data_IF_704273057456
#
_entry.id   IF_704273057456
#
_cell.length_a   1.000
_cell.length_b   1.000
_cell.length_c   1.000
_cell.angle_alpha   90.00
_cell.angle_beta   90.00
_cell.angle_gamma   90.00
#
_symmetry.space_group_name_H-M   'P 1'
#
loop_
_entity.id
_entity.type
_entity.pdbx_description
1 polymer ?
#
# COMPACT_ATOMS: atom_id res chain seq x y z
N UNK A 1 18.56 -10.58 -19.48
CA UNK A 1 16.83 -11.53 -19.35
C UNK A 1 16.33 -11.48 -20.52
N UNK A 2 15.74 -13.11 -21.11
CA UNK A 2 15.01 -12.99 -22.29
C UNK A 2 13.87 -11.42 -22.17
N UNK A 3 13.27 -10.95 -22.88
CA UNK A 3 12.56 -10.07 -22.52
C UNK A 3 11.37 -10.97 -22.36
N UNK A 4 11.04 -12.04 -22.95
CA UNK A 4 9.74 -13.23 -22.66
C UNK A 4 9.64 -13.99 -21.79
N UNK A 5 10.52 -13.73 -20.41
CA UNK A 5 10.32 -14.77 -19.63
C UNK A 5 9.18 -14.66 -19.03
N UNK A 6 8.25 -13.82 -18.70
CA UNK A 6 6.95 -13.62 -18.37
C UNK A 6 6.09 -14.55 -18.93
N UNK A 7 6.15 -14.50 -20.55
CA UNK A 7 4.89 -15.35 -21.41
C UNK A 7 5.40 -16.23 -21.69
N UNK A 8 6.96 -17.52 -21.26
CA UNK A 8 7.06 -18.55 -21.49
C UNK A 8 7.37 -19.50 -20.07
N UNK A 9 7.79 -18.90 -18.83
CA UNK A 9 8.04 -19.71 -17.81
C UNK A 9 6.90 -20.34 -17.44
N UNK A 10 6.67 -21.79 -16.68
CA UNK A 10 5.68 -22.18 -16.05
C UNK A 10 5.03 -20.79 -15.05
N UNK A 11 4.08 -21.03 -14.75
CA UNK A 11 2.80 -19.88 -13.99
C UNK A 11 3.73 -19.93 -12.53
N UNK A 12 3.34 -21.36 -12.00
CA UNK A 12 3.85 -21.16 -10.50
C UNK A 12 4.96 -20.82 -9.86
N UNK A 13 6.02 -21.45 -10.40
CA UNK A 13 7.58 -20.61 -10.11
C UNK A 13 7.68 -19.17 -10.75
N UNK A 14 7.36 -18.80 -11.54
CA UNK A 14 7.43 -17.72 -12.51
C UNK A 14 6.54 -16.39 -10.96
N UNK A 15 4.93 -16.91 -10.46
CA UNK A 15 4.02 -15.59 -9.60
C UNK A 15 4.82 -15.84 -8.20
N UNK A 16 5.43 -17.31 -8.02
CA UNK A 16 6.33 -17.14 -6.80
C UNK A 16 7.22 -16.84 -6.79
N UNK A 17 8.40 -16.28 -7.31
CA UNK A 17 9.83 -15.76 -7.70
C UNK A 17 9.34 -14.00 -8.08
N UNK A 18 8.21 -13.70 -8.61
CA UNK A 18 7.46 -12.30 -8.56
C UNK A 18 7.31 -11.98 -6.88
N UNK A 19 5.82 -12.73 -6.54
CA UNK A 19 5.51 -12.22 -5.34
C UNK A 19 5.92 -12.35 -4.16
N UNK A 20 7.34 -13.02 -3.83
CA UNK A 20 7.94 -13.31 -2.70
C UNK A 20 9.31 -12.13 -2.63
N UNK A 21 9.37 -12.23 -2.85
CA UNK A 21 10.46 -11.13 -2.66
C UNK A 21 9.52 -9.90 -2.59
N UNK A 22 8.37 -9.54 -3.56
CA UNK A 22 7.50 -7.90 -2.83
C UNK A 22 6.96 -8.71 -1.07
N UNK A 23 6.53 -9.67 -0.72
CA UNK A 23 6.23 -10.16 0.72
C UNK A 23 7.33 -9.98 1.27
N UNK A 24 8.37 -10.03 1.29
CA UNK A 24 9.45 -9.61 2.14
C UNK A 24 9.88 -8.08 2.05
N UNK A 25 9.81 -7.51 0.96
CA UNK A 25 10.15 -6.43 0.83
C UNK A 25 8.95 -5.24 1.89
N UNK A 26 7.61 -5.61 1.81
CA UNK A 26 6.80 -5.15 2.43
C UNK A 26 6.76 -5.33 4.61
N UNK A 27 7.20 -6.77 4.15
CA UNK A 27 7.26 -7.26 5.60
C UNK A 27 8.51 -6.14 6.64
N UNK A 28 9.62 -6.00 5.15
CA UNK A 28 10.86 -4.94 6.06
C UNK A 28 10.35 -3.66 6.51
N UNK A 29 9.39 -3.35 5.09
CA UNK A 29 9.00 -2.06 5.32
C UNK A 29 8.03 -1.74 6.65
N UNK A 30 7.11 -2.55 6.83
CA UNK A 30 6.77 -2.64 8.02
C UNK A 30 6.99 -2.76 9.45
N UNK A 31 8.37 -3.69 9.23
CA UNK A 31 9.30 -3.21 10.51
C UNK A 31 9.88 -2.02 10.82
N UNK A 32 10.63 -1.91 9.79
CA UNK A 32 11.18 -0.50 9.72
C UNK A 32 10.10 0.79 10.43
N UNK A 33 8.79 0.94 10.22
CA UNK A 33 8.07 1.65 10.22
C UNK A 33 7.96 1.53 11.82
N UNK A 34 7.66 0.21 12.18
CA UNK A 34 7.76 0.05 14.06
C UNK A 34 8.86 0.42 14.50
N UNK A 35 9.93 0.62 14.00
CA UNK A 35 11.26 0.69 14.67
C UNK A 35 11.66 2.27 14.38
N UNK A 36 11.20 2.92 13.56
CA UNK A 36 11.36 4.05 13.30
C UNK A 36 10.23 4.94 14.75
N UNK A 37 8.82 4.58 14.94
CA UNK A 37 8.23 5.14 15.52
C UNK A 37 8.95 4.49 17.56
N UNK A 38 9.55 3.34 17.32
CA UNK A 38 9.93 3.27 18.76
C UNK A 38 10.94 4.08 18.88
N UNK A 39 12.14 4.30 18.14
CA UNK A 39 12.75 5.68 18.49
C UNK A 39 12.72 6.98 18.79
N UNK A 40 11.46 7.37 17.95
CA UNK A 40 10.85 8.73 17.91
C UNK A 40 9.99 8.74 19.73
N UNK A 41 9.33 7.28 19.94
CA UNK A 41 8.78 7.61 21.25
C UNK A 41 9.81 7.76 22.37
N UNK A 42 11.13 7.45 22.50
CA UNK A 42 12.22 7.40 23.15
C UNK A 42 12.59 9.42 23.32
N UNK A 43 12.04 9.89 22.27
CA UNK A 43 12.70 11.42 22.18
C UNK A 43 11.51 12.22 23.30
N UNK A 44 9.98 12.13 23.07
CA UNK A 44 9.26 12.60 24.17
C UNK A 44 7.63 12.22 23.59
N UNK A 45 6.94 12.16 24.78
CA UNK A 45 5.60 11.78 24.03
C UNK A 45 5.05 13.17 23.22
N UNK A 46 5.70 14.06 23.66
CA UNK A 46 4.85 15.03 22.47
C UNK A 46 5.65 14.85 20.96
N UNK A 47 6.92 14.18 21.00
CA UNK A 47 7.42 14.25 19.61
C UNK A 47 6.62 12.90 18.89
N UNK A 48 6.35 12.07 20.11
CA UNK A 48 5.53 10.66 19.28
C UNK A 48 4.24 11.11 18.78
N UNK A 49 3.65 12.27 19.89
CA UNK A 49 2.08 12.48 19.67
C UNK A 49 2.05 13.44 17.96
N UNK A 50 3.20 14.53 17.75
CA UNK A 50 3.45 15.32 16.62
C UNK A 50 3.52 14.09 15.69
N UNK A 51 4.41 13.28 15.48
CA UNK A 51 4.81 12.13 14.39
C UNK A 51 3.18 11.36 13.89
N UNK A 52 2.17 11.05 15.36
CA UNK A 52 0.70 10.69 14.84
C UNK A 52 0.13 11.75 14.07
N UNK A 53 -0.06 12.86 14.42
CA UNK A 53 -0.32 14.04 13.63
C UNK A 53 -0.12 14.23 12.37
N UNK A 54 1.06 14.01 12.56
CA UNK A 54 1.18 14.16 10.63
C UNK A 54 1.81 12.87 9.86
N UNK A 55 1.16 11.96 10.60
CA UNK A 55 0.68 10.29 9.76
C UNK A 55 -0.29 10.43 8.84
N UNK A 56 -1.27 10.56 9.00
CA UNK A 56 -2.06 11.18 7.89
C UNK A 56 -1.63 11.96 6.86
N UNK A 57 -1.17 12.77 6.80
CA UNK A 57 -0.65 13.52 5.24
C UNK A 57 0.62 13.07 5.01
N UNK A 58 1.34 12.27 5.47
CA UNK A 58 2.35 11.37 4.93
C UNK A 58 2.24 10.44 3.98
N UNK A 59 0.98 9.35 4.80
CA UNK A 59 0.64 8.30 3.96
C UNK A 59 -0.33 8.68 3.30
N UNK A 60 -0.94 10.50 3.17
CA UNK A 60 -1.67 10.55 1.70
C UNK A 60 -0.95 11.06 0.22
N UNK A 61 0.45 11.31 0.27
CA UNK A 61 1.59 11.36 0.14
C UNK A 61 1.98 10.24 -0.75
N UNK A 62 2.29 9.20 0.60
CA UNK A 62 2.61 7.65 -0.07
C UNK A 62 0.79 6.90 -1.09
N UNK A 63 -0.12 7.20 -0.85
CA UNK A 63 -1.22 6.98 -1.60
C UNK A 63 -0.98 7.29 -2.95
N UNK A 64 -0.37 8.86 -2.99
CA UNK A 64 -1.04 9.78 -4.63
C UNK A 64 0.69 8.52 -5.39
N UNK A 65 1.72 8.58 -4.66
CA UNK A 65 3.29 7.96 -5.31
C UNK A 65 2.45 6.54 -5.78
N UNK A 66 2.19 5.68 -4.80
CA UNK A 66 1.77 4.68 -5.01
C UNK A 66 0.67 4.22 -6.05
N UNK A 67 -0.16 4.79 -5.49
CA UNK A 67 -1.50 4.39 -6.31
C UNK A 67 -1.48 4.88 -8.32
N UNK A 68 -0.18 5.87 -8.53
CA UNK A 68 0.35 6.32 -9.52
C UNK A 68 0.83 5.55 -10.38
N UNK A 69 1.63 5.21 -9.31
CA UNK A 69 2.76 4.32 -9.82
C UNK A 69 2.13 2.24 -10.44
N UNK A 70 0.65 2.45 -9.64
CA UNK A 70 -0.04 1.02 -10.04
C UNK A 70 -0.23 1.42 -11.64
N UNK A 71 -0.54 2.39 -11.95
CA UNK A 71 -1.40 3.08 -13.34
C UNK A 71 0.54 2.50 -14.12
N UNK A 72 1.68 2.75 -13.81
CA UNK A 72 3.02 3.41 -14.30
C UNK A 72 3.31 1.94 -14.78
N UNK A 73 3.18 0.93 -13.63
CA UNK A 73 3.42 -0.31 -13.49
C UNK A 73 2.59 -1.29 -14.84
N UNK A 74 1.48 -0.78 -14.89
CA UNK A 74 0.01 -1.36 -15.66
C UNK A 74 0.28 -1.06 -17.09
N UNK A 75 0.86 0.06 -17.33
CA UNK A 75 0.78 0.23 -18.71
C UNK A 75 2.51 0.30 -19.75
N UNK A 76 3.30 0.27 -18.46
CA UNK A 76 5.07 -0.31 -19.04
C UNK A 76 4.28 -1.84 -19.24
N UNK A 77 3.87 -2.81 -18.39
CA UNK A 77 3.67 -4.09 -18.63
C UNK A 77 3.21 -4.15 -20.30
N UNK A 78 1.70 -3.86 -19.96
CA UNK A 78 1.36 -3.68 -21.00
C UNK A 78 1.49 -3.53 -22.47
N UNK A 79 2.62 -2.13 -22.59
CA UNK A 79 3.03 -1.88 -23.69
C UNK A 79 4.24 -3.14 -24.28
N UNK A 80 5.15 -3.42 -22.97
CA UNK A 80 5.86 -4.40 -23.51
C UNK A 80 5.32 -5.61 -23.47
N UNK A 81 4.46 -6.29 -23.42
CA UNK A 81 4.12 -7.40 -23.31
C UNK A 81 3.59 -7.07 -25.16
N UNK A 82 2.65 -6.09 -25.50
CA UNK A 82 2.45 -6.01 -26.95
C UNK A 82 4.01 -5.82 -27.68
N UNK A 83 4.77 -5.80 -27.02
CA UNK A 83 6.24 -5.52 -28.40
C UNK A 83 6.31 -4.17 -28.37
N UNK A 84 5.47 -3.13 -28.38
CA UNK A 84 5.64 -1.53 -28.37
C UNK A 84 6.33 -1.41 -27.63
N UNK A 85 7.56 -1.10 -27.63
CA UNK A 85 8.41 -0.56 -27.02
C UNK A 85 8.55 0.95 -27.01
N UNK A 86 8.24 1.67 -27.83
CA UNK A 86 8.20 3.48 -27.87
C UNK A 86 7.03 3.58 -26.81
N UNK A 87 6.10 3.18 -26.80
CA UNK A 87 4.68 3.85 -25.78
C UNK A 87 4.82 2.85 -24.48
N UNK A 88 6.11 2.01 -24.44
CA UNK A 88 6.42 1.21 -22.59
C UNK A 88 7.42 2.35 -22.45
N UNK A 89 8.61 2.96 -23.35
CA UNK A 89 9.81 4.15 -22.74
C UNK A 89 8.52 5.25 -22.93
N UNK A 90 7.75 5.61 -23.23
CA UNK A 90 6.84 7.24 -23.35
C UNK A 90 6.06 6.74 -21.98
N UNK A 91 5.89 5.81 -21.81
CA UNK A 91 5.23 5.84 -20.51
C UNK A 91 6.08 5.81 -19.20
N UNK A 92 7.10 5.09 -19.16
CA UNK A 92 8.07 5.29 -18.04
C UNK A 92 7.77 6.62 -17.92
N UNK A 93 9.00 7.17 -19.49
CA UNK A 93 9.24 8.55 -19.37
C UNK A 93 7.97 9.64 -18.47
N UNK A 94 6.71 10.02 -19.15
CA UNK A 94 5.71 10.63 -18.48
C UNK A 94 5.76 10.06 -16.86
N UNK A 95 5.66 9.12 -16.89
CA UNK A 95 5.07 8.25 -15.12
C UNK A 95 6.39 9.03 -14.69
N UNK A 96 7.85 9.45 -14.70
CA UNK A 96 8.96 9.72 -13.90
C UNK A 96 8.23 11.43 -13.88
N UNK A 97 8.35 11.72 -14.83
CA UNK A 97 8.26 13.49 -14.89
C UNK A 97 6.99 13.97 -14.30
N UNK A 98 5.88 13.14 -14.49
CA UNK A 98 4.95 13.47 -13.50
C UNK A 98 4.50 13.25 -11.99
N UNK A 99 5.43 11.89 -11.53
CA UNK A 99 5.73 11.74 -9.90
C UNK A 99 7.06 12.65 -9.45
N UNK A 100 7.84 13.01 -10.49
CA UNK A 100 8.45 13.93 -9.72
C UNK A 100 7.81 15.94 -9.45
N UNK A 101 6.95 15.98 -10.72
CA UNK A 101 5.93 16.98 -10.41
C UNK A 101 4.83 16.82 -9.30
N UNK A 102 4.25 15.94 -8.91
CA UNK A 102 3.58 15.25 -8.13
C UNK A 102 4.17 15.62 -6.87
N UNK A 103 5.43 15.06 -6.68
CA UNK A 103 6.21 15.49 -5.55
C UNK A 103 6.66 16.77 -5.16
N UNK A 104 6.86 17.49 -6.55
CA UNK A 104 6.78 19.21 -5.96
C UNK A 104 6.05 19.88 -5.51
N UNK A 105 4.74 19.46 -6.08
CA UNK A 105 3.15 20.02 -5.96
C UNK A 105 3.11 19.83 -4.35
N UNK A 106 2.99 18.64 -3.91
CA UNK A 106 2.88 17.83 -2.68
C UNK A 106 4.03 18.37 -1.75
N UNK A 107 5.20 18.57 -1.64
CA UNK A 107 6.34 19.39 -1.02
C UNK A 107 5.36 20.54 -0.62
N UNK A 108 5.39 21.15 -1.51
CA UNK A 108 5.11 22.63 -1.51
C UNK A 108 3.98 23.22 -0.46
N UNK A 109 2.61 22.23 -1.09
CA UNK A 109 1.70 22.41 -0.63
C UNK A 109 1.48 21.56 0.66
N UNK A 110 1.86 20.82 1.04
CA UNK A 110 1.78 19.80 2.59
C UNK A 110 2.57 20.64 3.23
N UNK A 111 3.98 20.92 3.28
CA UNK A 111 4.86 21.78 3.99
C UNK A 111 3.82 23.40 4.52
N UNK A 112 2.99 23.96 3.25
CA UNK A 112 2.95 24.89 3.74
C UNK A 112 1.21 24.96 4.35
N UNK A 113 0.74 23.78 4.12
CA UNK A 113 -0.27 23.58 4.90
C UNK A 113 -0.53 22.97 6.53
N UNK A 114 0.69 22.37 6.89
CA UNK A 114 0.76 21.87 7.79
C UNK A 114 0.82 22.63 9.29
N UNK A 115 1.30 24.20 9.22
CA UNK A 115 0.85 24.82 10.49
C UNK A 115 -0.21 24.53 11.02
N UNK A 116 -1.12 24.69 9.75
CA UNK A 116 -3.00 25.01 9.97
C UNK A 116 -3.45 24.03 10.21
N UNK A 117 -3.18 22.99 9.75
CA UNK A 117 -3.49 21.75 9.57
C UNK A 117 -3.38 21.12 11.35
N UNK A 118 -2.16 21.36 11.53
CA UNK A 118 -1.92 20.76 13.08
C UNK A 118 -2.74 21.29 14.23
N UNK A 119 -3.14 22.88 14.00
CA UNK A 119 -3.84 23.33 15.08
C UNK A 119 -5.43 23.27 15.08
N UNK A 120 -5.85 22.72 14.08
CA UNK A 120 -7.22 22.19 14.22
C UNK A 120 -7.14 20.62 15.19
N UNK A 121 -5.93 20.33 15.36
CA UNK A 121 -5.85 19.11 16.55
C UNK A 121 -5.42 19.04 17.85
N UNK A 122 -4.73 20.45 17.48
CA UNK A 122 -3.81 20.55 19.05
C UNK A 122 -3.72 22.07 19.39
N UNK A 123 -4.13 22.37 21.03
CA UNK A 123 -3.31 24.26 21.06
C UNK A 123 -2.10 24.10 21.82
N UNK A 124 -1.67 22.91 21.65
CA UNK A 124 -0.24 22.54 22.12
C UNK A 124 0.72 22.96 20.96
N UNK A 125 1.38 24.36 21.76
CA UNK A 125 2.76 25.03 20.88
C UNK A 125 3.91 24.36 20.55
N UNK A 126 4.55 23.74 21.60
CA UNK A 126 5.28 22.51 21.36
C UNK A 126 5.30 21.52 20.51
N UNK A 127 4.27 20.78 20.59
CA UNK A 127 3.34 19.54 19.14
C UNK A 127 3.56 20.23 18.11
N UNK A 128 2.62 21.63 17.87
CA UNK A 128 2.92 21.70 16.69
C UNK A 128 4.33 22.81 16.11
N UNK A 129 5.13 22.51 16.95
CA UNK A 129 6.66 23.00 16.57
C UNK A 129 7.73 21.93 16.25
N UNK A 130 7.32 20.92 16.56
CA UNK A 130 7.63 19.48 16.59
C UNK A 130 6.94 18.61 15.68
N UNK A 131 5.82 18.85 15.12
CA UNK A 131 5.34 18.16 13.72
C UNK A 131 5.40 19.52 12.98
N UNK A 132 5.45 20.42 12.62
CA UNK A 132 6.37 21.30 11.76
C UNK A 132 7.64 21.10 11.28
N UNK A 133 8.71 20.76 12.20
CA UNK A 133 9.77 20.83 12.66
C UNK A 133 10.04 19.18 11.38
N UNK A 134 9.20 18.49 11.76
CA UNK A 134 9.29 16.95 10.95
C UNK A 134 8.36 16.92 10.04
N UNK A 135 7.70 17.04 9.45
CA UNK A 135 6.68 17.58 8.29
C UNK A 135 7.70 18.50 7.67
N UNK A 136 8.29 19.25 7.75
CA UNK A 136 8.93 20.13 7.02
C UNK A 136 10.51 19.81 6.26
N UNK A 137 10.83 18.86 7.09
CA UNK A 137 11.87 17.74 6.34
C UNK A 137 11.21 16.47 5.75
N UNK A 138 10.51 15.98 6.37
CA UNK A 138 10.15 15.20 5.73
C UNK A 138 9.15 15.06 4.15
N UNK A 139 8.64 16.00 3.92
CA UNK A 139 7.86 16.74 2.98
C UNK A 139 8.44 16.80 1.78
N UNK A 140 9.83 18.16 2.32
CA UNK A 140 10.75 18.36 1.53
C UNK A 140 11.43 16.81 0.60
N UNK A 141 11.67 16.18 0.90
CA UNK A 141 12.07 14.77 0.72
C UNK A 141 10.71 14.48 -0.45
N UNK A 142 9.49 14.84 -0.20
CA UNK A 142 8.13 14.23 -1.12
C UNK A 142 9.11 13.23 -2.88
N UNK A 143 9.53 14.73 -3.45
CA UNK A 143 10.13 14.36 -5.15
C UNK A 143 10.94 13.30 -5.03
N UNK A 144 11.53 12.78 -4.06
CA UNK A 144 13.08 11.88 -4.03
C UNK A 144 11.41 10.77 -4.32
N UNK A 145 11.02 10.58 -3.24
CA UNK A 145 10.12 9.45 -2.73
C UNK A 145 8.99 9.31 -3.79
N UNK A 146 8.69 10.00 -4.37
CA UNK A 146 7.57 9.92 -5.39
C UNK A 146 8.86 9.38 -6.63
N UNK A 147 9.44 9.81 -6.82
CA UNK A 147 10.70 9.30 -8.10
C UNK A 147 11.08 7.67 -7.98
N UNK A 148 11.22 7.56 -6.51
CA UNK A 148 11.71 6.69 -5.80
C UNK A 148 10.81 5.24 -6.37
N UNK A 149 9.49 5.35 -5.76
CA UNK A 149 7.96 4.92 -6.04
C UNK A 149 7.87 4.59 -7.66
N UNK A 150 8.26 5.44 -8.38
CA UNK A 150 8.10 5.30 -9.99
C UNK A 150 9.22 4.37 -10.39
N UNK A 151 10.24 4.61 -10.03
CA UNK A 151 11.35 3.60 -10.05
C UNK A 151 11.11 1.92 -9.73
N UNK A 152 10.29 1.79 -8.72
CA UNK A 152 10.01 0.60 -7.75
C UNK A 152 8.91 0.05 -9.21
N UNK A 153 7.88 0.69 -9.54
CA UNK A 153 7.20 0.12 -10.38
C UNK A 153 7.36 -0.52 -11.58
N UNK A 154 8.34 0.94 -12.29
CA UNK A 154 9.38 0.54 -13.69
C UNK A 154 10.12 -0.99 -13.18
N UNK A 155 10.59 -0.93 -12.29
CA UNK A 155 11.47 -2.42 -12.39
C UNK A 155 10.72 -3.79 -11.97
N UNK A 156 9.53 -3.35 -11.08
CA UNK A 156 8.10 -4.44 -11.11
C UNK A 156 7.58 -4.59 -12.65
N UNK A 157 7.08 -4.23 -13.55
CA UNK A 157 6.79 -4.07 -14.55
C UNK A 157 7.57 -4.77 -15.71
N UNK A 158 8.88 -4.87 -15.23
CA UNK A 158 9.88 -5.53 -16.14
C UNK A 158 9.88 -6.55 -15.52
N UNK A 159 9.60 -7.33 -14.23
CA UNK A 159 9.55 -8.25 -13.67
C UNK A 159 11.13 -8.69 -12.84
N UNK A 160 11.58 -6.93 -12.58
CA UNK A 160 12.88 -7.17 -11.50
C UNK A 160 12.50 -6.88 -10.06
N UNK A 161 11.94 -8.20 -9.41
CA UNK A 161 11.12 -8.36 -8.25
C UNK A 161 12.53 -8.30 -7.12
N UNK A 162 13.67 -8.74 -7.46
CA UNK A 162 14.85 -9.48 -6.57
C UNK A 162 15.52 -7.69 -6.40
N UNK A 163 15.75 -7.14 -7.72
CA UNK A 163 16.35 -5.94 -7.75
C UNK A 163 15.36 -5.01 -6.67
N UNK A 164 14.08 -5.03 -6.74
CA UNK A 164 13.32 -4.04 -5.94
C UNK A 164 13.46 -4.47 -4.64
N UNK A 165 13.14 -5.52 -4.17
CA UNK A 165 13.58 -5.63 -3.04
C UNK A 165 15.20 -5.52 -2.34
N UNK A 166 15.74 -6.00 -2.98
CA UNK A 166 17.31 -5.11 -2.73
C UNK A 166 17.79 -3.99 -2.56
N UNK A 167 16.99 -2.89 -3.09
CA UNK A 167 16.74 -1.48 -3.53
C UNK A 167 16.34 -1.24 -2.11
N UNK A 168 14.70 -1.74 -1.69
CA UNK A 168 13.93 -1.28 -0.44
C UNK A 168 14.71 -1.85 0.39
N UNK A 169 15.43 -2.85 0.78
CA UNK A 169 16.53 -3.17 1.79
C UNK A 169 17.27 -2.31 2.00
N UNK A 170 17.86 -1.70 1.46
CA UNK A 170 19.58 -0.93 1.17
C UNK A 170 18.82 0.69 2.03
N UNK A 171 17.67 0.83 1.53
CA UNK A 171 17.14 1.82 1.97
C UNK A 171 16.60 1.85 3.54
N UNK A 172 15.59 0.69 3.49
CA UNK A 172 15.14 0.62 5.18
C UNK A 172 16.31 0.19 6.57
N UNK A 173 17.28 -0.83 5.63
CA UNK A 173 18.43 -0.53 6.46
C UNK A 173 19.34 0.60 7.10
N UNK A 174 19.68 1.40 5.59
CA UNK A 174 20.27 2.72 6.40
C UNK A 174 19.08 3.44 7.25
N UNK A 175 17.91 3.47 7.12
CA UNK A 175 16.91 4.23 7.91
C UNK A 175 17.53 3.57 9.25
N UNK A 176 16.91 2.29 9.53
CA UNK A 176 17.15 1.86 10.55
C UNK A 176 18.51 2.10 11.48
N UNK A 177 19.76 2.67 10.51
CA UNK A 177 20.79 3.06 11.57
C UNK A 177 20.82 4.00 11.48
N UNK A 178 20.44 5.11 10.52
CA UNK A 178 20.96 6.44 11.02
C UNK A 178 19.87 7.05 11.98
N UNK A 179 18.72 6.15 12.26
CA UNK A 179 17.62 6.37 13.58
C UNK A 179 18.25 7.15 14.34
N UNK A 180 18.83 6.08 15.22
CA UNK A 180 19.36 6.29 16.10
C UNK A 180 20.53 7.12 17.01
N UNK A 181 21.20 7.43 15.40
CA UNK A 181 22.47 8.02 14.89
C UNK A 181 22.30 9.67 14.96
N UNK A 182 21.41 9.69 14.53
CA UNK A 182 20.92 11.34 13.83
C UNK A 182 19.96 11.77 15.34
N UNK A 183 18.84 10.84 15.53
CA UNK A 183 17.97 10.85 16.86
C UNK A 183 18.67 11.48 18.12
N UNK A 184 19.86 10.61 18.66
CA UNK A 184 20.04 10.85 19.62
C UNK A 184 21.72 11.31 19.44
N UNK A 185 22.26 11.26 18.60
CA UNK A 185 23.51 12.04 18.30
C UNK A 185 24.68 11.37 18.50
N UNK A 186 24.56 10.05 18.17
CA UNK A 186 25.67 9.01 18.09
C UNK A 186 27.10 9.23 17.47
N UNK A 187 28.11 8.93 18.03
CA UNK A 187 29.20 9.51 17.39
C UNK A 187 29.54 10.94 16.84
N UNK A 188 30.42 11.25 15.44
CA UNK A 188 30.12 12.51 15.44
C UNK A 188 28.80 13.73 14.72
N UNK A 189 27.72 12.91 15.31
CA UNK A 189 26.98 13.53 14.82
C UNK A 189 26.02 14.70 15.75
N UNK A 190 25.52 15.52 15.67
CA UNK A 190 24.70 16.00 16.33
C UNK A 190 23.22 15.32 16.47
N UNK A 191 22.65 15.99 18.04
CA UNK A 191 21.51 15.27 18.54
C UNK A 191 20.38 16.15 17.64
N UNK A 192 19.75 15.33 16.94
CA UNK A 192 18.60 16.52 16.16
C UNK A 192 17.16 15.90 16.38
N UNK A 193 16.96 15.19 17.39
CA UNK A 193 15.57 14.56 18.04
C UNK A 193 14.76 14.56 16.96
N UNK A 194 13.58 14.82 16.57
CA UNK A 194 12.82 14.49 16.05
C UNK A 194 13.25 14.92 13.99
N UNK A 195 13.61 15.39 14.29
CA UNK A 195 14.13 16.42 12.61
C UNK A 195 15.16 15.20 12.26
N UNK A 196 15.77 14.58 13.06
CA UNK A 196 17.08 13.18 12.96
C UNK A 196 16.10 11.83 12.28
N UNK A 197 15.00 11.93 12.85
CA UNK A 197 14.15 10.55 12.48
C UNK A 197 13.62 11.19 10.81
N UNK A 198 13.28 12.07 10.64
CA UNK A 198 12.68 13.07 9.57
C UNK A 198 14.34 12.52 7.92
N UNK A 199 15.33 13.05 8.76
CA UNK A 199 16.45 13.15 8.20
C UNK A 199 16.74 11.80 7.54
N UNK A 200 16.67 10.66 8.60
CA UNK A 200 17.24 9.54 8.39
C UNK A 200 16.24 8.70 7.39
N UNK A 201 15.08 8.98 7.78
CA UNK A 201 14.05 8.59 6.27
C UNK A 201 14.17 9.26 5.15
N UNK A 202 14.26 10.42 5.00
CA UNK A 202 14.65 11.33 4.03
C UNK A 202 15.86 10.57 3.31
N UNK A 203 16.90 10.35 3.95
CA UNK A 203 17.87 9.63 3.33
C UNK A 203 18.12 8.28 2.81
N UNK A 204 17.00 7.10 3.88
CA UNK A 204 16.91 6.04 3.40
C UNK A 204 16.12 6.03 1.81
N UNK A 205 15.44 6.79 1.75
CA UNK A 205 15.01 7.15 0.40
C UNK A 205 15.85 7.51 -0.63
N UNK A 206 16.53 8.60 -0.39
CA UNK A 206 17.43 8.82 -1.45
C UNK A 206 18.52 7.38 -1.42
N UNK A 207 18.69 6.43 -0.66
CA UNK A 207 19.75 5.46 -0.83
C UNK A 207 18.89 4.38 -1.81
N UNK A 208 17.33 4.36 -1.50
CA UNK A 208 16.94 3.34 -2.13
C UNK A 208 16.50 3.84 -3.82
N UNK A 209 16.44 5.13 -3.93
CA UNK A 209 16.08 5.87 -5.34
C UNK A 209 17.92 5.75 -6.13
N UNK A 210 19.00 6.18 -5.22
CA UNK A 210 20.28 5.80 -5.84
C UNK A 210 20.59 4.52 -6.30
N UNK A 211 20.17 3.24 -5.72
CA UNK A 211 20.43 1.74 -5.92
C UNK A 211 19.71 1.65 -7.04
N UNK A 212 18.54 1.97 -7.23
CA UNK A 212 17.47 2.26 -8.29
C UNK A 212 18.08 2.42 -9.67
N UNK A 213 18.64 3.57 -9.44
CA UNK A 213 19.39 4.51 -10.76
C UNK A 213 21.07 3.56 -10.84
N UNK A 214 21.97 3.16 -9.87
CA UNK A 214 22.82 2.61 -10.15
C UNK A 214 22.04 1.10 -11.33
N UNK A 215 21.72 0.61 -10.62
CA UNK A 215 20.85 -0.60 -11.49
C UNK A 215 20.54 -0.16 -12.73
N UNK A 216 19.99 0.66 -12.97
CA UNK A 216 19.49 1.31 -14.49
C UNK A 216 20.18 1.80 -15.28
N UNK A 217 21.14 2.31 -15.12
CA UNK A 217 22.35 2.93 -15.69
C UNK A 217 23.62 1.65 -16.03
N UNK A 218 23.69 0.82 -15.10
CA UNK A 218 24.94 -0.34 -15.42
C UNK A 218 24.50 -1.53 -15.49
N UNK A 219 23.21 -1.91 -15.89
CA UNK A 219 22.58 -2.75 -16.40
C UNK A 219 21.47 -2.66 -17.93
N UNK A 220 21.48 -3.26 -18.67
CA UNK A 220 20.49 -3.34 -19.63
C UNK A 220 19.21 -3.45 -19.25
N UNK A 221 18.72 -1.92 -19.15
CA UNK A 221 17.31 -2.17 -19.04
C UNK A 221 16.43 -2.21 -20.12
N UNK A 222 14.96 -3.03 -19.97
CA UNK A 222 14.27 -2.98 -21.26
C UNK A 222 13.67 -1.85 -21.52
N UNK A 223 13.16 -1.08 -20.60
CA UNK A 223 12.36 0.19 -21.02
C UNK A 223 13.54 1.31 -20.33
N UNK A 224 13.40 2.29 -21.45
CA UNK A 224 14.45 3.56 -21.46
C UNK A 224 13.74 4.53 -21.44
N UNK A 225 13.90 5.39 -20.53
CA UNK A 225 14.21 6.84 -20.15
C UNK A 225 14.80 7.97 -21.24
N UNK A 226 13.64 8.48 -21.76
CA UNK A 226 14.08 9.05 -23.36
C UNK A 226 13.73 10.69 -23.35
N UNK A 227 14.53 11.70 -23.21
CA UNK A 227 14.09 12.93 -23.19
C UNK A 227 13.39 13.25 -24.41
N UNK A 228 13.02 12.42 -25.69
CA UNK A 228 12.26 12.33 -26.76
C UNK A 228 11.18 12.11 -26.83
N UNK A 229 11.00 11.28 -25.31
CA UNK A 229 9.40 11.02 -25.14
C UNK A 229 8.70 12.11 -24.52
N UNK A 230 9.15 12.86 -23.74
CA UNK A 230 8.51 13.93 -22.67
C UNK A 230 7.42 14.83 -23.60
N UNK A 231 7.29 14.12 -24.89
CA UNK A 231 5.97 15.08 -26.20
C UNK A 231 4.79 14.66 -25.53
N UNK A 232 4.02 15.64 -25.15
CA UNK A 232 2.24 15.61 -24.68
C UNK A 232 1.79 14.57 -25.53
N UNK A 233 1.63 13.08 -25.13
CA UNK A 233 0.90 12.25 -25.78
C UNK A 233 -0.47 12.10 -24.48
N UNK A 234 -1.33 13.13 -24.59
CA UNK A 234 -3.13 13.17 -24.33
C UNK A 234 -3.76 11.86 -23.62
N UNK A 235 -3.58 10.89 -24.91
CA UNK A 235 -4.43 9.35 -24.46
C UNK A 235 -3.37 8.91 -23.87
N UNK A 236 -2.33 8.91 -24.00
CA UNK A 236 -1.65 7.67 -22.89
C UNK A 236 -1.85 8.28 -21.69
N UNK A 237 -1.82 9.89 -21.73
CA UNK A 237 -1.48 10.49 -20.32
C UNK A 237 -3.06 10.29 -19.70
N UNK A 238 -3.89 10.42 -19.93
CA UNK A 238 -5.54 10.45 -20.09
C UNK A 238 -5.81 8.61 -19.00
N UNK A 239 -4.90 7.62 -20.05
CA UNK A 239 -5.01 5.79 -19.54
C UNK A 239 -4.23 6.25 -18.66
N UNK A 240 -3.06 6.75 -17.98
CA UNK A 240 -2.50 6.49 -17.01
C UNK A 240 -3.09 6.77 -16.06
N UNK A 241 -3.61 8.74 -16.07
CA UNK A 241 -4.52 8.28 -14.88
C UNK A 241 -5.75 7.80 -14.64
N UNK A 242 -6.46 7.56 -15.60
CA UNK A 242 -7.12 6.64 -15.20
C UNK A 242 -7.39 5.10 -15.05
N UNK A 243 -6.14 4.97 -14.73
CA UNK A 243 -5.83 3.48 -13.66
C UNK A 243 -5.20 4.49 -12.41
N UNK A 244 -4.22 5.66 -12.44
CA UNK A 244 -3.68 5.80 -11.11
C UNK A 244 -4.77 6.71 -10.22
N UNK A 245 -5.49 7.44 -10.82
CA UNK A 245 -6.45 8.25 -9.60
C UNK A 245 -7.86 6.61 -9.07
N UNK A 246 -8.28 6.34 -9.44
CA UNK A 246 -8.84 5.05 -8.86
C UNK A 246 -7.82 3.94 -7.98
N UNK A 247 -6.27 3.88 -8.64
CA UNK A 247 -5.67 3.22 -7.14
C UNK A 247 -5.53 4.02 -6.08
N UNK A 248 -4.89 5.56 -6.34
CA UNK A 248 -5.24 6.45 -5.28
C UNK A 248 -6.19 6.13 -3.97
N UNK A 249 -7.70 6.65 -4.69
CA UNK A 249 -8.91 6.28 -4.46
C UNK A 249 -8.51 5.21 -3.25
N UNK A 250 -8.51 3.81 -3.87
CA UNK A 250 -8.70 2.63 -3.36
C UNK A 250 -7.64 2.22 -2.11
N UNK A 251 -6.40 2.96 -1.60
CA UNK A 251 -5.37 3.42 -0.82
C UNK A 251 -6.17 4.21 0.19
N UNK A 252 -7.30 5.09 -0.19
CA UNK A 252 -7.82 5.99 0.92
C UNK A 252 -8.47 5.78 1.52
N UNK A 253 -9.45 4.95 0.66
CA UNK A 253 -10.85 4.57 1.35
C UNK A 253 -11.00 3.87 2.66
N UNK A 254 -9.97 2.56 2.78
CA UNK A 254 -10.28 2.42 4.36
C UNK A 254 -9.57 3.51 5.65
N UNK A 255 -9.33 4.29 5.55
CA UNK A 255 -9.49 5.57 6.51
C UNK A 255 -10.58 6.09 6.34
N UNK A 256 -11.34 6.05 5.77
CA UNK A 256 -12.89 6.83 6.12
C UNK A 256 -13.46 6.01 6.54
N UNK A 257 -13.23 4.53 6.07
CA UNK A 257 -14.07 3.61 6.70
C UNK A 257 -13.35 3.49 8.24
N UNK A 258 -12.26 3.38 8.92
CA UNK A 258 -11.38 3.19 10.05
C UNK A 258 -12.37 4.70 10.82
N UNK A 259 -11.83 5.43 10.49
CA UNK A 259 -12.80 7.26 10.83
C UNK A 259 -13.96 6.89 11.47
N UNK A 260 -15.21 6.30 10.05
CA UNK A 260 -16.81 6.52 10.64
C UNK A 260 -16.49 5.15 11.79
N UNK A 261 -15.88 3.74 11.58
CA UNK A 261 -16.09 2.64 12.51
C UNK A 261 -15.59 2.92 13.97
N UNK A 262 -14.46 4.24 14.40
CA UNK A 262 -14.38 4.50 15.64
C UNK A 262 -15.31 5.33 15.78
N UNK A 263 -16.10 6.32 14.73
CA UNK A 263 -16.74 7.05 15.88
C UNK A 263 -17.76 6.43 16.23
N UNK A 264 -18.57 5.49 15.49
CA UNK A 264 -19.58 4.62 15.95
C UNK A 264 -19.60 3.87 17.27
N UNK A 265 -18.35 3.25 17.46
CA UNK A 265 -17.99 2.14 18.66
C UNK A 265 -17.49 3.03 19.56
N UNK A 266 -16.99 4.71 19.74
CA UNK A 266 -16.97 5.54 20.76
C UNK A 266 -17.98 5.59 21.54
N UNK A 267 -19.07 5.82 20.97
CA UNK A 267 -20.75 6.20 21.51
C UNK A 267 -20.83 4.99 22.35
N UNK A 268 -20.20 3.73 22.54
CA UNK A 268 -20.88 2.72 23.57
C UNK A 268 -19.35 2.80 24.22
N UNK A 269 -17.92 2.62 24.37
CA UNK A 269 -17.08 2.48 25.04
C UNK A 269 -15.67 2.64 24.41
N UNK A 270 -14.34 3.22 24.98
CA UNK A 270 -13.09 3.50 24.66
C UNK A 270 -12.52 1.78 23.96
N UNK A 271 -13.01 0.97 25.10
CA UNK A 271 -12.74 -0.62 24.78
C UNK A 271 -12.61 -0.85 23.40
N UNK A 272 -14.06 -0.75 22.80
CA UNK A 272 -14.30 -1.12 21.48
C UNK A 272 -13.50 -0.58 20.43
N UNK A 273 -12.82 0.76 20.54
CA UNK A 273 -12.16 1.60 19.92
C UNK A 273 -10.79 1.07 20.16
N UNK A 274 -10.61 0.39 21.38
CA UNK A 274 -9.09 -0.54 21.06
C UNK A 274 -9.18 -1.65 20.21
N UNK A 275 -10.10 -2.49 20.60
CA UNK A 275 -10.67 -3.87 19.85
C UNK A 275 -10.42 -3.41 18.44
N UNK A 276 -11.10 -2.05 17.80
CA UNK A 276 -10.91 -2.10 16.73
C UNK A 276 -9.53 -1.92 15.68
N UNK A 277 -8.72 -1.01 16.76
CA UNK A 277 -7.27 -0.56 16.64
C UNK A 277 -6.39 -1.58 16.51
N UNK A 278 -6.54 -2.81 17.46
CA UNK A 278 -6.08 -4.01 18.08
C UNK A 278 -5.78 -5.20 16.31
N UNK A 279 -7.34 -5.09 15.17
CA UNK A 279 -7.73 -5.50 14.35
C UNK A 279 -6.98 -5.05 13.12
N UNK A 280 -7.13 -3.84 13.50
CA UNK A 280 -6.42 -3.26 11.97
C UNK A 280 -4.88 -3.62 11.82
N UNK A 281 -4.62 -3.59 13.57
CA UNK A 281 -2.86 -4.34 13.40
C UNK A 281 -2.66 -5.23 13.09
N UNK A 282 -3.50 -6.59 13.45
CA UNK A 282 -3.71 -7.39 13.20
C UNK A 282 -3.60 -7.74 11.72
N UNK A 283 -4.49 -7.35 11.22
CA UNK A 283 -5.07 -7.35 9.64
C UNK A 283 -4.13 -6.91 8.98
N UNK A 284 -3.60 -5.96 8.72
CA UNK A 284 -2.09 -5.69 8.54
C UNK A 284 -1.12 -6.33 8.52
N UNK A 285 -0.78 -7.34 9.39
CA UNK A 285 -0.10 -8.47 9.12
C UNK A 285 -0.42 -9.44 8.42
N UNK A 286 -1.47 -9.64 8.31
CA UNK A 286 -2.34 -11.34 8.15
C UNK A 286 -2.31 -10.63 6.24
N UNK A 287 -2.69 -9.55 6.20
CA UNK A 287 -2.79 -9.34 4.67
C UNK A 287 -1.59 -9.00 3.84
N UNK A 288 -0.03 -8.67 4.10
CA UNK A 288 0.69 -8.31 4.07
C UNK A 288 1.22 -9.56 3.08
N UNK A 289 1.44 -10.78 3.50
CA UNK A 289 1.76 -11.87 2.07
C UNK A 289 0.47 -11.78 0.86
N UNK A 290 -1.02 -11.82 1.04
CA UNK A 290 -1.75 -11.44 0.16
C UNK A 290 -1.14 -10.27 -1.10
N UNK A 291 -1.18 -8.79 -0.08
CA UNK A 291 -0.50 -7.86 -0.76
C UNK A 291 1.04 -7.89 -1.66
N UNK A 292 1.24 -9.04 -1.11
CA UNK A 292 2.58 -9.22 -2.01
C UNK A 292 2.50 -10.15 -3.58
N UNK A 293 1.54 -10.98 -3.31
CA UNK A 293 1.32 -11.77 -4.38
C UNK A 293 0.27 -11.09 -5.55
N UNK A 294 -0.59 -9.89 -4.33
CA UNK A 294 -1.26 -8.97 -5.95
C UNK A 294 0.01 -8.56 -6.46
N UNK A 295 1.12 -7.39 -5.39
CA UNK A 295 2.01 -7.02 -6.53
C UNK A 295 2.49 -7.85 -7.33
N UNK A 296 3.27 -9.16 -7.17
CA UNK A 296 3.52 -9.97 -8.32
C UNK A 296 2.80 -10.33 -9.20
N UNK A 297 1.58 -10.25 -9.18
CA UNK A 297 0.96 -11.18 -9.97
C UNK A 297 0.14 -9.90 -10.93
N UNK A 298 0.32 -8.61 -10.86
CA UNK A 298 0.13 -7.44 -11.63
C UNK A 298 0.86 -6.89 -12.91
N UNK A 299 2.47 -7.32 -12.78
CA UNK A 299 2.47 -7.19 -13.87
C UNK A 299 2.94 -8.35 -14.80
N UNK A 300 2.80 -9.78 -14.57
CA UNK A 300 2.65 -10.78 -15.08
C UNK A 300 1.17 -10.64 -15.74
N UNK A 301 -0.02 -10.12 -15.07
CA UNK A 301 -1.35 -9.84 -15.92
C UNK A 301 -1.27 -9.41 -17.51
N UNK A 302 -0.57 -7.78 -16.56
CA UNK A 302 -0.70 -6.86 -17.77
C UNK A 302 -0.07 -7.45 -18.66
N UNK A 303 1.33 -7.37 -18.62
CA UNK A 303 2.23 -8.15 -19.67
C UNK A 303 1.68 -9.74 -20.61
N UNK A 304 1.19 -10.09 -20.07
CA UNK A 304 0.70 -11.19 -21.08
C UNK A 304 -1.01 -10.62 -21.69
N UNK A 305 -1.45 -9.98 -21.10
CA UNK A 305 -3.08 -9.48 -21.62
C UNK A 305 -2.06 -8.44 -22.61
N UNK A 306 -1.01 -7.62 -22.63
CA UNK A 306 -0.36 -7.40 -23.95
C UNK A 306 0.17 -7.90 -24.81
N UNK A 307 0.52 -9.18 -24.76
CA UNK A 307 1.24 -10.02 -25.69
C UNK A 307 -0.42 -11.32 -26.13
N UNK A 308 -1.10 -11.02 -25.50
CA UNK A 308 -2.56 -11.64 -26.17
C UNK A 308 -2.83 -12.89 -25.49
N UNK A 309 -1.47 -13.48 -24.57
CA UNK A 309 -2.25 -15.04 -24.23
C UNK A 309 -3.40 -14.53 -22.92
N UNK A 310 -4.46 -14.56 -23.73
CA UNK A 310 -5.47 -14.41 -22.67
C UNK A 310 -5.56 -15.74 -21.82
N UNK A 311 -5.26 -16.99 -22.32
CA UNK A 311 -4.82 -18.33 -21.71
C UNK A 311 -4.44 -18.56 -20.00
N UNK A 312 -2.96 -17.04 -20.15
CA UNK A 312 -2.18 -17.13 -19.37
C UNK A 312 -2.84 -16.15 -18.05
N UNK A 313 -3.05 -15.38 -18.59
CA UNK A 313 -3.44 -14.70 -17.61
C UNK A 313 -4.80 -15.02 -17.21
N UNK A 314 -5.69 -15.90 -17.63
CA UNK A 314 -7.05 -16.71 -16.80
C UNK A 314 -6.18 -17.49 -15.57
N UNK A 315 -5.30 -18.16 -16.14
CA UNK A 315 -4.00 -19.20 -15.24
C UNK A 315 -3.29 -18.62 -14.31
N UNK A 316 -2.76 -17.43 -14.61
CA UNK A 316 -2.65 -16.49 -13.56
C UNK A 316 -3.08 -15.91 -12.10
N UNK A 317 -4.27 -15.54 -12.77
CA UNK A 317 -5.75 -14.99 -11.91
C UNK A 317 -6.10 -16.08 -10.86
N UNK A 318 -6.18 -16.90 -11.56
CA UNK A 318 -6.74 -18.30 -10.97
C UNK A 318 -5.93 -18.85 -9.38
N UNK A 319 -4.58 -18.95 -10.02
CA UNK A 319 -3.26 -19.10 -9.28
C UNK A 319 -3.37 -18.57 -8.59
N UNK A 320 -2.87 -16.83 -8.33
CA UNK A 320 -2.83 -15.71 -7.43
C UNK A 320 -4.09 -15.79 -6.13
N UNK A 321 -5.67 -16.33 -6.95
CA UNK A 321 -6.07 -16.24 -6.11
C UNK A 321 -6.71 -17.65 -5.07
N UNK A 322 -6.19 -18.82 -5.59
CA UNK A 322 -5.23 -19.89 -4.91
C UNK A 322 -4.86 -19.53 -3.76
N UNK A 323 -3.43 -19.23 -3.98
CA UNK A 323 -2.58 -18.32 -2.89
C UNK A 323 -3.02 -18.07 -2.04
N UNK A 324 -3.47 -16.85 -2.52
CA UNK A 324 -4.38 -15.54 -1.22
C UNK A 324 -5.29 -16.48 -0.64
N UNK A 325 -6.41 -17.14 -1.21
CA UNK A 325 -6.99 -17.90 -0.74
C UNK A 325 -6.73 -18.79 0.75
N UNK A 326 -5.42 -19.30 0.08
CA UNK A 326 -4.27 -20.53 1.38
C UNK A 326 -4.16 -19.58 2.83
N UNK A 327 -3.27 -18.20 2.26
CA UNK A 327 -2.83 -17.16 3.28
C UNK A 327 -4.54 -16.84 4.48
N UNK A 328 -5.46 -16.59 3.54
CA UNK A 328 -6.30 -16.33 4.33
C UNK A 328 -6.93 -17.34 5.22
N UNK A 329 -6.87 -18.65 4.58
CA UNK A 329 -7.21 -19.64 5.32
C UNK A 329 -6.29 -19.77 6.51
N UNK A 330 -5.36 -19.88 6.24
CA UNK A 330 -4.13 -19.88 7.10
C UNK A 330 -4.77 -18.88 8.62
N UNK A 331 -4.92 -17.41 8.32
CA UNK A 331 -4.69 -16.42 9.22
C UNK A 331 -6.20 -16.55 9.63
N UNK A 332 -7.38 -17.01 8.81
CA UNK A 332 -8.75 -17.20 9.37
C UNK A 332 -8.36 -18.63 10.76
N UNK A 333 -7.54 -19.09 10.79
CA UNK A 333 -7.27 -20.90 11.79
C UNK A 333 -6.77 -19.82 12.66
N UNK A 334 -5.48 -19.30 12.76
CA UNK A 334 -4.80 -18.63 13.66
C UNK A 334 -5.52 -17.48 13.90
N UNK A 335 -6.49 -16.64 13.84
CA UNK A 335 -6.92 -15.85 14.71
C UNK A 335 -8.43 -16.81 14.93
N UNK A 336 -8.99 -17.72 14.94
CA UNK A 336 -10.02 -18.64 15.58
C UNK A 336 -9.24 -19.14 16.82
N UNK A 337 -7.98 -19.88 16.90
CA UNK A 337 -7.45 -20.72 17.65
C UNK A 337 -6.76 -19.53 18.53
N UNK A 338 -6.12 -18.74 18.10
CA UNK A 338 -4.97 -17.82 18.88
C UNK A 338 -5.71 -16.79 19.05
N UNK A 339 -6.94 -16.41 19.19
CA UNK A 339 -7.67 -15.26 19.16
C UNK A 339 -7.24 -14.10 20.58
N UNK A 340 -7.16 -14.95 21.65
CA UNK A 340 -7.15 -14.62 23.35
C UNK A 340 -5.57 -14.19 23.17
N UNK A 341 -4.19 -14.90 22.73
CA UNK A 341 -3.12 -14.30 22.67
C UNK A 341 -2.75 -13.38 21.92
N UNK A 342 -3.21 -13.06 20.83
CA UNK A 342 -3.07 -12.34 19.67
C UNK A 342 -3.71 -11.08 20.05
N UNK A 343 -5.22 -10.81 20.73
CA UNK A 343 -5.28 -9.63 21.73
C UNK A 343 -4.42 -9.26 22.85
N UNK A 344 -4.11 -10.35 23.79
CA UNK A 344 -3.39 -10.14 24.65
C UNK A 344 -1.70 -10.01 24.53
N UNK A 345 -1.39 -9.69 23.50
CA UNK A 345 0.14 -8.94 23.26
C UNK A 345 -0.51 -7.38 23.05
N UNK A 346 -1.26 -6.77 22.91
CA UNK A 346 -1.57 -5.32 23.44
C UNK A 346 -2.50 -4.85 24.35
N UNK A 347 -2.84 -5.50 24.81
CA UNK A 347 -3.38 -5.32 26.34
C UNK A 347 -3.35 -6.45 27.16
N UNK A 348 -4.03 -5.67 28.41
CA UNK A 348 -3.76 -6.61 29.55
C UNK A 348 -5.11 -6.28 30.16
N UNK A 349 -5.84 -5.90 29.98
CA UNK A 349 -6.84 -5.61 30.19
C UNK A 349 -8.15 -6.87 29.92
N UNK A 350 -8.70 -7.78 30.87
CA UNK A 350 -9.35 -8.50 30.44
C UNK A 350 -10.17 -8.98 30.08
N UNK A 351 -11.03 -7.90 30.07
CA UNK A 351 -12.32 -7.53 29.64
C UNK A 351 -12.30 -6.95 28.15
N UNK A 352 -11.38 -6.45 28.00
CA UNK A 352 -11.37 -5.94 26.49
C UNK A 352 -10.24 -6.82 25.59
N UNK A 353 -9.34 -8.20 25.91
CA UNK A 353 -9.01 -9.53 25.76
C UNK A 353 -10.60 -10.36 25.49
N UNK A 354 -11.57 -10.16 26.53
CA UNK A 354 -12.15 -11.39 26.05
C UNK A 354 -13.55 -10.36 25.32
N UNK A 355 -13.66 -9.49 24.97
CA UNK A 355 -14.85 -8.63 23.64
C UNK A 355 -13.50 -8.36 22.84
N UNK A 356 -12.19 -8.85 22.46
CA UNK A 356 -11.51 -8.92 20.73
C UNK A 356 -11.28 -9.86 20.44
N UNK A 357 -11.68 -11.07 21.70
CA UNK A 357 -11.16 -12.50 21.33
C UNK A 357 -12.65 -12.57 20.42
N UNK A 358 -14.02 -12.07 21.03
CA UNK A 358 -14.97 -12.38 20.00
C UNK A 358 -15.23 -12.05 18.67
N UNK A 359 -14.56 -10.20 18.89
CA UNK A 359 -14.31 -9.53 18.02
C UNK A 359 -13.53 -10.16 16.70
N UNK A 360 -12.48 -10.87 17.12
CA UNK A 360 -11.47 -11.37 16.24
C UNK A 360 -12.09 -12.51 15.34
N UNK A 361 -12.91 -13.32 15.94
CA UNK A 361 -13.65 -14.57 15.46
C UNK A 361 -14.48 -14.35 14.87
N UNK A 362 -15.22 -13.63 15.20
CA UNK A 362 -16.20 -12.71 13.82
C UNK A 362 -15.93 -12.15 12.74
N UNK A 363 -14.86 -11.30 12.87
CA UNK A 363 -14.15 -10.89 11.61
C UNK A 363 -13.30 -11.74 10.71
N UNK A 364 -12.92 -12.82 11.49
CA UNK A 364 -11.74 -13.83 10.39
C UNK A 364 -12.89 -14.47 9.82
N UNK A 365 -13.70 -14.96 9.91
CA UNK A 365 -15.08 -15.32 9.06
C UNK A 365 -14.94 -14.99 7.88
N UNK A 366 -14.68 -13.94 7.40
CA UNK A 366 -14.59 -12.53 6.27
C UNK A 366 -13.19 -12.99 5.43
N UNK A 367 -12.74 -13.53 6.09
CA UNK A 367 -10.92 -13.21 5.20
C UNK A 367 -11.34 -14.04 4.29
N UNK A 368 -11.16 -15.76 4.12
CA UNK A 368 -11.24 -16.53 2.89
C UNK A 368 -12.01 -15.62 1.52
N UNK A 369 -12.81 -14.72 1.91
CA UNK A 369 -13.95 -14.79 1.22
C UNK A 369 -13.75 -13.08 0.72
N UNK A 370 -12.94 -12.32 0.99
CA UNK A 370 -12.27 -11.30 1.07
C UNK A 370 -11.17 -11.60 -0.30
N UNK A 371 -10.84 -12.57 -0.45
CA UNK A 371 -9.67 -13.13 -1.29
C UNK A 371 -9.93 -12.51 -3.06
N UNK A 372 -11.43 -12.52 -2.73
CA UNK A 372 -11.85 -12.84 -4.61
C UNK A 372 -11.85 -11.22 -4.52
N UNK A 373 -12.64 -10.67 -3.64
CA UNK A 373 -12.46 -9.16 -3.87
C UNK A 373 -11.12 -8.47 -3.76
N UNK A 374 -10.34 -8.74 -3.10
CA UNK A 374 -8.88 -8.14 -3.26
C UNK A 374 -8.35 -8.73 -4.44
N UNK A 375 -8.29 -9.93 -4.93
CA UNK A 375 -7.26 -10.02 -6.26
C UNK A 375 -8.25 -9.78 -7.43
N UNK A 376 -9.15 -10.04 -7.36
CA UNK A 376 -10.13 -9.20 -8.62
C UNK A 376 -9.33 -7.74 -8.45
N UNK A 377 -10.03 -7.06 -7.91
CA UNK A 377 -9.48 -5.25 -7.78
C UNK A 377 -7.91 -5.08 -8.13
N UNK A 378 -6.66 -6.15 -7.75
CA UNK A 378 -5.49 -6.12 -8.02
C UNK A 378 -5.49 -6.39 -10.05
N UNK A 379 -5.92 -7.45 -10.34
CA UNK A 379 -6.33 -8.07 -11.55
C UNK A 379 -7.07 -7.24 -12.42
N UNK A 380 -7.69 -6.37 -12.03
CA UNK A 380 -8.60 -4.98 -12.57
C UNK A 380 -7.70 -4.15 -13.00
N UNK A 381 -7.00 -3.49 -11.69
CA UNK A 381 -5.89 -2.30 -12.00
C UNK A 381 -4.18 -3.02 -12.81
N UNK A 382 -4.17 -4.21 -12.75
CA UNK A 382 -3.42 -4.72 -13.73
C UNK A 382 -3.70 -4.68 -15.36
N UNK A 383 -5.18 -5.11 -15.84
CA UNK A 383 -5.79 -4.74 -17.00
C UNK A 383 -6.10 -3.75 -17.55
N UNK A 384 -5.88 -2.49 -16.81
CA UNK A 384 -6.09 -1.29 -17.10
C UNK A 384 -7.36 -0.63 -16.65
N UNK A 385 -8.11 -1.42 -16.05
CA UNK A 385 -9.58 -1.43 -15.70
C UNK A 385 -9.58 -0.60 -14.16
N UNK A 386 -8.86 0.31 -13.91
CA UNK A 386 -8.91 1.28 -12.89
C UNK A 386 -10.25 1.40 -11.91
N UNK A 387 -10.93 2.14 -12.90
CA UNK A 387 -12.38 2.58 -12.13
C UNK A 387 -13.21 1.09 -12.04
N UNK A 388 -12.84 0.13 -12.50
CA UNK A 388 -13.91 -0.88 -12.20
C UNK A 388 -13.15 -1.83 -10.89
N UNK A 389 -11.99 -1.48 -10.40
CA UNK A 389 -11.44 -1.67 -9.50
C UNK A 389 -11.56 -1.09 -8.43
N UNK A 390 -12.22 0.19 -8.30
CA UNK A 390 -12.57 1.46 -7.78
C UNK A 390 -14.14 1.19 -6.97
N UNK A 391 -14.87 0.86 -8.12
CA UNK A 391 -16.54 -0.05 -7.76
C UNK A 391 -16.27 -0.96 -6.67
N UNK A 392 -15.10 -1.61 -7.01
CA UNK A 392 -15.10 -2.88 -5.67
C UNK A 392 -15.05 -2.32 -4.60
N UNK A 393 -13.94 -1.94 -4.54
CA UNK A 393 -13.69 -0.86 -3.19
C UNK A 393 -14.25 -0.13 -2.64
N UNK A 394 -15.29 1.52 -3.35
CA UNK A 394 -16.38 1.63 -2.93
C UNK A 394 -17.44 0.95 -2.44
N UNK A 395 -17.89 -0.43 -2.99
CA UNK A 395 -18.66 -1.15 -2.40
C UNK A 395 -18.31 -1.93 -1.22
N UNK A 396 -17.37 -2.42 -1.37
CA UNK A 396 -16.09 -2.89 0.08
C UNK A 396 -16.26 -1.91 1.08
N UNK A 397 -15.82 -0.76 1.02
CA UNK A 397 -15.53 0.36 2.13
C UNK A 397 -16.87 0.98 2.22
N UNK A 398 -17.39 2.04 1.17
CA UNK A 398 -18.44 2.67 1.66
C UNK A 398 -19.80 2.04 1.66
N UNK A 399 -20.21 1.42 0.35
CA UNK A 399 -21.50 1.13 0.37
C UNK A 399 -21.96 0.37 0.82
N UNK A 400 -21.47 -0.67 1.24
CA UNK A 400 -22.06 -2.14 2.45
C UNK A 400 -21.40 -2.28 3.47
N UNK A 401 -20.27 -1.39 3.42
CA UNK A 401 -19.87 -1.28 5.13
C UNK A 401 -20.32 -0.83 5.74
N UNK A 402 -20.22 0.57 5.58
CA UNK A 402 -21.02 1.82 6.72
C UNK A 402 -22.54 1.51 6.57
N UNK A 403 -23.02 1.54 5.66
CA UNK A 403 -24.85 1.08 6.03
C UNK A 403 -24.75 -0.08 7.08
N UNK A 404 -24.05 -1.00 6.75
CA UNK A 404 -24.16 -2.73 7.08
C UNK A 404 -23.57 -2.73 9.00
N UNK A 405 -22.42 -1.87 8.90
CA UNK A 405 -21.98 -1.71 10.50
C UNK A 405 -22.85 -0.52 11.14
N UNK A 406 -23.74 0.58 10.85
CA UNK A 406 -24.59 1.04 11.39
C UNK A 406 -25.41 0.73 11.65
N UNK A 407 -26.68 -0.24 10.87
CA UNK A 407 -27.91 -0.79 10.68
C UNK A 407 -27.37 -2.03 11.57
N UNK A 408 -26.82 -3.03 12.05
CA UNK A 408 -26.16 -4.18 12.54
C UNK A 408 -25.68 -3.51 14.25
N UNK A 409 -25.27 -2.67 14.20
CA UNK A 409 -25.04 -1.94 15.26
C UNK A 409 -25.95 -1.33 15.96
N UNK A 410 -26.88 -1.23 15.63
CA UNK A 410 -28.51 -0.21 15.98
C UNK A 410 -29.21 -1.85 16.23
N UNK A 411 -29.22 -2.97 15.47
CA UNK A 411 -29.84 -4.18 16.29
C UNK A 411 -29.15 -5.04 17.24
N UNK A 412 -27.77 -4.94 17.10
CA UNK A 412 -27.33 -6.05 18.46
C UNK A 412 -26.28 -5.56 18.81
N UNK A 413 -25.79 -4.15 19.23
CA UNK A 413 -25.19 -3.20 19.56
C UNK A 413 -23.41 -3.41 18.89
N UNK A 414 -22.65 -2.93 19.72
CA UNK A 414 -20.95 -2.95 19.11
C UNK A 414 -20.83 -4.15 18.42
N UNK A 415 -21.19 -5.37 19.21
CA UNK A 415 -21.03 -6.78 18.50
C UNK A 415 -21.67 -6.77 16.62
N UNK A 416 -22.69 -6.08 16.48
CA UNK A 416 -22.92 -5.65 15.78
C UNK A 416 -22.13 -5.34 14.73
N UNK A 417 -21.38 -4.59 14.61
CA UNK A 417 -20.17 -3.50 14.19
C UNK A 417 -19.29 -5.47 13.58
N UNK A 418 -18.70 -5.80 14.47
CA UNK A 418 -17.91 -7.17 13.95
C UNK A 418 -18.60 -8.29 13.03
N UNK A 419 -19.67 -8.29 13.14
CA UNK A 419 -20.58 -8.91 11.97
C UNK A 419 -20.66 -8.04 10.60
N UNK A 420 -20.84 -7.05 10.57
CA UNK A 420 -21.08 -6.24 9.28
C UNK A 420 -19.57 -6.41 8.82
N UNK A 421 -18.44 -6.86 8.74
CA UNK A 421 -16.95 -7.32 8.43
C UNK A 421 -18.17 -8.37 7.26
N UNK A 422 -17.89 -9.35 7.77
CA UNK A 422 -17.92 -10.58 6.95
C UNK A 422 -19.34 -10.51 5.96
N UNK A 423 -20.64 -9.94 6.48
CA UNK A 423 -21.65 -9.82 5.85
C UNK A 423 -21.08 -8.85 4.51
N UNK A 424 -20.03 -7.64 4.54
CA UNK A 424 -19.78 -7.08 3.57
C UNK A 424 -18.62 -7.45 2.83
N UNK A 425 -17.80 -8.34 3.33
CA UNK A 425 -17.08 -9.65 2.26
C UNK A 425 -17.74 -10.33 1.72
N UNK A 426 -18.66 -11.40 1.94
CA UNK A 426 -19.67 -11.77 1.24
C UNK A 426 -20.30 -11.11 -0.18
N UNK A 427 -20.92 -9.96 0.23
CA UNK A 427 -21.59 -9.08 -0.57
C UNK A 427 -20.52 -8.45 -1.95
N UNK A 428 -19.30 -7.81 -0.83
CA UNK A 428 -18.20 -7.22 -2.27
C UNK A 428 -17.60 -8.57 -2.93
N UNK A 429 -17.74 -9.83 -2.65
CA UNK A 429 -17.44 -10.94 -3.25
C UNK A 429 -17.84 -10.90 -4.39
N UNK A 430 -19.19 -10.91 -4.10
CA UNK A 430 -20.56 -11.21 -5.37
C UNK A 430 -20.29 -9.88 -6.64
N UNK A 431 -20.00 -8.63 -5.52
CA UNK A 431 -19.94 -7.74 -6.62
C UNK A 431 -18.96 -7.40 -7.58
N UNK A 432 -17.50 -8.10 -6.46
CA UNK A 432 -16.38 -8.38 -7.65
C UNK A 432 -16.36 -9.28 -8.92
N UNK A 433 -16.86 -10.34 -8.38
CA UNK A 433 -17.25 -11.56 -9.25
C UNK A 433 -18.36 -11.46 -10.49
N UNK A 434 -19.35 -10.44 -10.49
CA UNK A 434 -20.35 -9.38 -10.98
C UNK A 434 -19.39 -8.80 -12.33
N UNK A 435 -18.58 -7.67 -11.37
CA UNK A 435 -17.68 -6.49 -12.05
C UNK A 435 -16.73 -7.79 -13.03
N UNK A 436 -16.02 -8.33 -12.29
CA UNK A 436 -14.60 -8.99 -13.13
C UNK A 436 -15.42 -9.54 -14.56
N UNK A 437 -16.33 -10.34 -13.61
CA UNK A 437 -17.41 -11.51 -15.15
C UNK A 437 -17.24 -10.57 -16.07
N UNK A 438 -18.05 -9.40 -16.27
CA UNK A 438 -18.81 -8.25 -17.19
C UNK A 438 -17.70 -7.59 -17.70
N UNK A 439 -15.98 -7.38 -17.24
CA UNK A 439 -15.59 -6.39 -17.44
C UNK A 439 -14.15 -7.33 -18.34
N UNK A 440 -13.95 -8.73 -17.77
CA UNK A 440 -12.82 -9.30 -18.17
C UNK A 440 -13.50 -10.02 -19.30
N UNK A 441 -13.73 -9.97 -20.58
CA UNK A 441 -14.18 -11.14 -21.72
C UNK A 441 -13.00 -11.75 -22.05
N UNK A 442 -12.32 -12.18 -21.52
CA UNK A 442 -11.03 -13.52 -22.27
C UNK A 442 -11.96 -14.12 -23.08
N UNK A 443 -11.47 -13.47 -24.67
CA UNK A 443 -11.73 -14.81 -25.45
C UNK A 443 -10.76 -15.95 -25.27
N UNK A 444 -10.84 -17.27 -24.68
CA UNK A 444 -10.52 -18.48 -24.82
C UNK A 444 -10.66 -19.26 -25.54
#
# INVERSE_FOLDING_TARGET
MNDTFMKERPIFPLLVSMALPMVLSMTVNALYNIVDSFFVAQISEQAMTALSLVYPVQNMINAIAIGFGVGINALIALYSGAGDRCRADTAATHGLVFSILHGLIAAVVCIAMMPGFLRLFTGNEAVIALGVRYSSIAFFFAPVVMAELCFEKLFQAVGRMNETMAALLCGSITNIILDPVLIFGLGPFPMLGISGAALATGIGQCVTLSVYLIIYCTHRFPVQLRLSCIKPDWRLDAKLYSIGVPAILNLALPSVLVSFLNSLLAAYSQGYVVILGIYYKLQTFLYLPAGGIVQGMRPLISYNYGAGEHGRVKKIYNLAMGMNAAIMAAGTIICLVGSPALIGMFTTNADTIAAGQVALRIISAGFLVSTLSVTASGSLEALGKGTQSLIISLCRYIIIMIPAAWILCRLFGPVGVWHAFWVTELLSALAAALVYKRTVKLNV
#
